data_IF_571019072182
#
_entry.id   IF_571019072182
#
_cell.length_a   1.000
_cell.length_b   1.000
_cell.length_c   1.000
_cell.angle_alpha   90.00
_cell.angle_beta   90.00
_cell.angle_gamma   90.00
#
_symmetry.space_group_name_H-M   'P 1'
#
loop_
_entity.id
_entity.type
_entity.pdbx_description
1 polymer ?
#
# COMPACT_ATOMS: atom_id res chain seq x y z
N UNK A 1 -25.64 -51.37 -58.08
CA UNK A 1 -25.96 -52.69 -57.06
C UNK A 1 -26.33 -51.92 -56.11
N UNK A 2 -27.27 -52.53 -55.25
CA UNK A 2 -27.78 -51.93 -54.06
C UNK A 2 -27.97 -52.86 -52.96
N UNK A 3 -28.10 -52.48 -51.71
CA UNK A 3 -28.28 -50.97 -50.65
C UNK A 3 -27.60 -51.41 -49.20
N UNK A 4 -28.34 -50.65 -48.58
CA UNK A 4 -28.38 -50.97 -46.74
C UNK A 4 -27.76 -49.48 -46.24
N UNK A 5 -27.91 -49.02 -45.67
CA UNK A 5 -29.30 -48.10 -44.73
C UNK A 5 -29.19 -48.18 -43.44
N UNK A 6 -29.10 -46.81 -42.39
CA UNK A 6 -29.95 -46.34 -41.44
C UNK A 6 -29.72 -46.30 -40.07
N UNK A 7 -29.83 -45.65 -39.00
CA UNK A 7 -30.91 -44.57 -38.86
C UNK A 7 -30.30 -43.04 -37.93
N UNK A 8 -30.96 -41.89 -37.96
CA UNK A 8 -32.39 -41.41 -37.73
C UNK A 8 -32.60 -41.20 -36.15
N UNK A 9 -32.98 -40.23 -35.60
CA UNK A 9 -33.20 -38.63 -35.70
C UNK A 9 -34.07 -38.27 -34.49
N UNK A 10 -33.79 -37.20 -33.89
CA UNK A 10 -34.45 -36.56 -33.17
C UNK A 10 -35.81 -36.22 -33.01
N UNK A 11 -36.36 -36.47 -32.38
CA UNK A 11 -37.37 -35.19 -31.53
C UNK A 11 -37.83 -34.74 -30.04
N UNK A 12 -37.93 -33.95 -29.41
CA UNK A 12 -38.66 -33.23 -28.43
C UNK A 12 -40.48 -33.57 -28.45
N UNK A 13 -41.18 -33.37 -27.36
CA UNK A 13 -41.08 -33.50 -25.94
C UNK A 13 -42.16 -33.75 -24.97
N UNK A 14 -42.12 -33.87 -23.50
CA UNK A 14 -43.46 -33.96 -22.55
C UNK A 14 -44.49 -35.28 -22.60
N UNK A 15 -45.22 -35.24 -21.57
CA UNK A 15 -44.95 -35.00 -20.06
C UNK A 15 -44.90 -36.27 -19.12
N UNK A 16 -44.94 -36.22 -17.88
CA UNK A 16 -45.47 -37.14 -16.89
C UNK A 16 -45.75 -36.29 -15.29
N UNK A 17 -46.07 -36.84 -14.51
CA UNK A 17 -46.45 -35.98 -13.24
C UNK A 17 -46.13 -36.86 -11.58
N UNK A 18 -46.24 -36.45 -10.53
CA UNK A 18 -45.41 -37.07 -9.67
C UNK A 18 -45.99 -38.21 -8.70
N UNK A 19 -44.98 -38.36 -7.91
CA UNK A 19 -45.25 -38.71 -6.31
C UNK A 19 -43.96 -39.20 -5.47
N UNK A 20 -43.28 -39.19 -4.30
CA UNK A 20 -43.76 -38.16 -2.97
C UNK A 20 -42.42 -38.56 -2.43
N UNK A 21 -42.69 -37.49 -1.55
CA UNK A 21 -41.27 -37.14 -0.55
C UNK A 21 -40.87 -37.64 0.46
N UNK A 22 -39.95 -38.17 0.84
CA UNK A 22 -39.87 -39.06 2.19
C UNK A 22 -38.72 -38.34 3.12
N UNK A 23 -39.02 -38.12 4.45
CA UNK A 23 -38.88 -37.21 5.32
C UNK A 23 -37.20 -37.06 5.90
N UNK A 24 -36.85 -35.80 6.55
CA UNK A 24 -36.14 -35.51 7.28
C UNK A 24 -36.81 -35.22 8.87
N UNK A 25 -36.46 -35.51 9.62
CA UNK A 25 -36.75 -35.75 11.68
C UNK A 25 -37.10 -34.26 11.97
N UNK A 26 -38.03 -34.67 12.98
CA UNK A 26 -39.09 -33.83 13.91
C UNK A 26 -38.44 -32.87 14.74
N UNK A 27 -39.44 -31.83 14.89
CA UNK A 27 -39.27 -31.46 16.48
C UNK A 27 -40.57 -31.29 16.99
N UNK A 28 -41.05 -31.36 18.63
CA UNK A 28 -42.03 -30.77 19.24
C UNK A 28 -43.40 -30.57 18.91
N UNK A 29 -44.18 -31.18 19.53
CA UNK A 29 -45.81 -31.43 18.92
C UNK A 29 -46.01 -29.91 19.89
N UNK A 30 -46.97 -29.07 19.66
CA UNK A 30 -47.37 -27.68 19.97
C UNK A 30 -48.95 -27.52 19.76
N UNK A 31 -50.12 -27.36 20.76
CA UNK A 31 -51.66 -27.60 20.35
C UNK A 31 -52.24 -26.62 19.41
N UNK A 32 -52.74 -27.34 18.57
CA UNK A 32 -54.25 -26.34 18.12
C UNK A 32 -55.65 -26.18 19.04
N UNK A 33 -56.07 -25.17 18.54
CA UNK A 33 -57.15 -24.62 19.63
C UNK A 33 -58.14 -25.77 19.09
N UNK A 34 -59.20 -25.56 20.37
CA UNK A 34 -60.97 -26.19 20.59
C UNK A 34 -61.22 -25.66 19.59
N UNK A 35 -62.57 -26.58 18.98
CA UNK A 35 -62.81 -26.25 18.00
C UNK A 35 -64.76 -26.16 18.74
N UNK A 36 -65.27 -24.75 18.46
CA UNK A 36 -66.44 -24.95 19.38
C UNK A 36 -67.35 -26.10 19.15
N UNK A 37 -68.37 -25.93 19.87
CA UNK A 37 -69.86 -26.94 19.89
C UNK A 37 -70.80 -26.84 18.61
N UNK A 38 -71.36 -27.49 18.13
CA UNK A 38 -72.46 -27.75 17.17
C UNK A 38 -73.48 -28.07 18.01
N UNK A 39 -74.61 -27.22 18.17
CA UNK A 39 -75.67 -27.71 19.13
C UNK A 39 -76.39 -29.03 18.76
N UNK A 40 -76.47 -29.32 20.48
CA UNK A 40 -77.38 -30.74 19.87
C UNK A 40 -78.56 -31.08 19.48
N UNK A 41 -79.06 -31.71 18.44
CA UNK A 41 -80.20 -32.37 18.09
C UNK A 41 -80.93 -32.70 19.34
N UNK A 42 -82.17 -31.57 19.51
CA UNK A 42 -83.23 -32.68 20.49
C UNK A 42 -83.44 -34.08 20.74
N UNK A 43 -83.49 -34.59 21.64
CA UNK A 43 -83.63 -36.06 22.07
C UNK A 43 -85.16 -36.60 21.68
N UNK A 44 -84.98 -37.86 20.62
CA UNK A 44 -86.41 -38.12 20.86
C UNK A 44 -87.47 -37.91 22.23
N UNK A 45 -88.46 -37.83 22.63
CA UNK A 45 -89.59 -37.78 23.42
C UNK A 45 -89.25 -39.44 24.32
N UNK A 46 -89.01 -39.64 25.13
CA UNK A 46 -89.43 -42.07 25.77
C UNK A 46 -90.54 -41.89 25.00
N UNK A 47 -90.20 -43.54 24.87
CA UNK A 47 -92.08 -44.12 24.60
C UNK A 47 -92.55 -44.17 26.36
N UNK A 48 -94.05 -44.08 25.45
CA UNK A 48 -94.59 -44.14 26.82
C UNK A 48 -94.40 -45.13 27.98
N UNK A 49 -94.73 -44.95 28.76
CA UNK A 49 -94.33 -45.76 30.29
C UNK A 49 -96.24 -46.40 30.31
N UNK A 50 -95.65 -47.59 30.86
CA UNK A 50 -96.84 -48.57 30.42
C UNK A 50 -98.27 -48.41 31.03
N UNK A 51 -99.18 -48.34 29.82
CA UNK A 51 -100.60 -47.71 30.21
C UNK A 51 -100.95 -49.38 31.17
N UNK A 52 -101.91 -48.93 32.52
CA UNK A 52 -102.38 -49.86 33.24
C UNK A 52 -103.11 -50.64 32.96
N UNK A 53 -103.51 -52.24 32.57
CA UNK A 53 -104.20 -52.95 32.38
C UNK A 53 -105.51 -52.50 32.45
N UNK A 54 -106.32 -51.49 32.27
CA UNK A 54 -107.84 -51.45 32.91
C UNK A 54 -108.39 -52.97 32.74
N UNK A 55 -109.60 -53.22 34.37
CA UNK A 55 -109.93 -54.33 34.27
C UNK A 55 -111.11 -54.60 33.55
N UNK A 56 -111.47 -55.66 32.84
CA UNK A 56 -112.73 -55.82 31.95
C UNK A 56 -114.09 -55.42 33.12
N UNK A 57 -114.88 -54.60 32.54
CA UNK A 57 -115.95 -54.54 32.77
C UNK A 57 -117.07 -55.15 32.60
N UNK A 58 -117.11 -56.39 33.40
CA UNK A 58 -118.34 -57.07 33.26
C UNK A 58 -119.72 -56.42 32.15
N UNK A 59 -119.87 -57.58 31.41
CA UNK A 59 -120.89 -57.97 30.31
C UNK A 59 -122.21 -57.41 30.80
N UNK A 60 -122.88 -57.12 31.50
CA UNK A 60 -124.02 -56.75 32.21
C UNK A 60 -124.18 -55.82 33.17
N UNK A 61 -124.63 -54.54 32.47
CA UNK A 61 -125.27 -53.32 32.77
C UNK A 61 -125.83 -52.67 31.65
N UNK A 62 -126.55 -52.74 30.93
CA UNK A 62 -127.06 -52.18 29.88
C UNK A 62 -128.18 -51.36 29.36
N UNK A 63 -129.05 -51.88 30.52
CA UNK A 63 -130.39 -51.85 30.27
C UNK A 63 -131.46 -50.69 31.43
N UNK A 64 -130.43 -50.13 32.59
CA UNK A 64 -130.94 -49.03 33.41
C UNK A 64 -130.22 -47.85 33.55
N UNK A 65 -129.53 -47.32 32.15
CA UNK A 65 -129.24 -45.80 32.61
C UNK A 65 -130.68 -44.88 31.94
N UNK A 66 -131.36 -44.19 32.90
CA UNK A 66 -131.77 -43.26 32.23
C UNK A 66 -131.44 -42.58 30.95
N UNK A 67 -132.10 -42.69 29.71
CA UNK A 67 -131.92 -41.66 28.84
C UNK A 67 -131.67 -40.19 28.99
N UNK A 68 -130.25 -40.22 28.72
CA UNK A 68 -129.96 -38.15 28.97
C UNK A 68 -130.87 -37.75 28.07
N UNK A 69 -131.60 -36.71 28.77
CA UNK A 69 -132.45 -35.64 28.40
C UNK A 69 -132.21 -34.94 27.36
N UNK A 70 -133.21 -35.32 26.55
CA UNK A 70 -132.45 -34.67 24.85
C UNK A 70 -131.68 -33.29 25.07
N UNK A 71 -130.49 -33.82 23.77
CA UNK A 71 -129.08 -33.29 23.29
C UNK A 71 -129.71 -31.68 23.98
N UNK A 72 -129.09 -31.21 24.50
CA UNK A 72 -129.39 -29.30 24.35
C UNK A 72 -129.44 -29.08 22.90
N UNK A 73 -130.50 -27.98 23.16
CA UNK A 73 -130.72 -27.11 21.43
C UNK A 73 -129.64 -26.00 21.38
N UNK A 74 -129.04 -25.94 20.98
CA UNK A 74 -128.06 -24.93 20.35
C UNK A 74 -127.02 -25.56 20.23
N UNK A 75 -126.53 -26.76 20.54
CA UNK A 75 -124.84 -27.47 20.64
C UNK A 75 -124.29 -27.66 19.21
N UNK A 76 -124.76 -27.57 18.42
CA UNK A 76 -124.18 -27.66 16.92
C UNK A 76 -123.94 -26.04 16.65
N UNK A 77 -124.92 -25.21 16.40
CA UNK A 77 -124.26 -23.78 16.55
C UNK A 77 -123.27 -23.41 17.15
N UNK A 78 -123.39 -23.83 18.65
CA UNK A 78 -122.37 -23.26 19.60
C UNK A 78 -120.60 -24.05 18.93
N UNK A 79 -120.74 -25.61 18.22
CA UNK A 79 -120.18 -26.37 17.82
C UNK A 79 -119.41 -25.25 17.04
N UNK A 80 -120.29 -25.08 15.73
CA UNK A 80 -119.84 -24.27 14.50
C UNK A 80 -119.47 -22.87 14.38
N UNK A 81 -119.92 -22.29 15.77
CA UNK A 81 -119.22 -20.39 15.65
C UNK A 81 -118.36 -20.84 16.29
N UNK A 82 -117.70 -21.89 17.31
CA UNK A 82 -116.63 -22.17 18.06
C UNK A 82 -115.42 -22.46 16.32
N UNK A 83 -115.81 -23.47 15.56
CA UNK A 83 -115.10 -23.79 14.73
C UNK A 83 -114.51 -22.31 13.52
N UNK A 84 -115.82 -21.63 13.40
CA UNK A 84 -115.60 -20.40 12.78
C UNK A 84 -114.88 -19.25 13.29
N UNK A 85 -114.72 -19.03 14.77
CA UNK A 85 -114.09 -18.41 15.54
C UNK A 85 -112.55 -18.89 15.08
N UNK A 86 -112.21 -19.86 14.96
CA UNK A 86 -111.13 -20.79 15.47
C UNK A 86 -110.83 -20.46 14.20
N UNK A 87 -111.34 -20.66 12.52
CA UNK A 87 -110.83 -20.24 11.68
C UNK A 87 -110.49 -19.11 11.38
N UNK A 88 -111.33 -18.40 11.91
CA UNK A 88 -111.03 -16.59 11.91
C UNK A 88 -109.78 -16.19 12.64
N UNK A 89 -109.24 -16.94 13.58
CA UNK A 89 -108.58 -16.44 14.26
C UNK A 89 -107.08 -17.07 13.51
N UNK A 90 -107.08 -18.28 13.24
CA UNK A 90 -105.98 -18.64 11.99
C UNK A 90 -105.72 -18.01 10.64
N UNK A 91 -106.88 -17.06 10.18
CA UNK A 91 -106.97 -16.32 9.20
C UNK A 91 -106.64 -15.05 9.80
N UNK A 92 -106.53 -14.61 10.71
CA UNK A 92 -105.68 -13.38 11.37
C UNK A 92 -104.38 -13.58 11.71
N UNK A 93 -103.99 -14.63 12.27
CA UNK A 93 -102.66 -14.85 12.80
C UNK A 93 -101.92 -15.48 11.09
N UNK A 94 -102.73 -16.01 10.47
CA UNK A 94 -101.59 -16.40 9.01
C UNK A 94 -101.50 -15.03 7.94
N UNK A 95 -102.41 -13.98 8.70
CA UNK A 95 -102.11 -12.34 7.72
C UNK A 95 -101.04 -11.56 8.67
N UNK A 96 -100.71 -12.06 10.71
CA UNK A 96 -99.86 -11.39 10.77
C UNK A 96 -98.76 -12.04 10.76
N UNK A 97 -98.77 -13.37 10.20
CA UNK A 97 -97.38 -14.15 10.01
C UNK A 97 -96.82 -13.43 8.76
N UNK A 98 -97.69 -13.36 7.38
CA UNK A 98 -97.58 -12.63 6.10
C UNK A 98 -96.31 -11.65 5.98
N UNK A 99 -97.41 -10.51 7.15
CA UNK A 99 -97.13 -9.29 7.03
C UNK A 99 -95.26 -9.37 8.20
N UNK A 100 -95.36 -10.28 9.06
CA UNK A 100 -94.01 -10.17 9.77
C UNK A 100 -93.01 -11.27 8.60
N UNK A 101 -93.29 -11.81 8.06
CA UNK A 101 -92.44 -12.29 6.44
C UNK A 101 -92.13 -11.51 5.86
N UNK A 102 -93.12 -10.36 5.33
CA UNK A 102 -92.99 -9.40 4.66
C UNK A 102 -92.21 -8.75 5.45
N UNK A 103 -92.22 -7.89 6.46
CA UNK A 103 -91.37 -6.70 6.90
C UNK A 103 -89.89 -7.56 7.16
N UNK A 104 -89.83 -8.51 7.52
CA UNK A 104 -88.37 -9.82 7.62
C UNK A 104 -87.91 -9.54 6.26
N UNK A 105 -88.46 -9.70 5.53
CA UNK A 105 -87.76 -9.40 3.79
C UNK A 105 -87.08 -8.33 3.58
N UNK A 106 -88.26 -7.10 3.91
CA UNK A 106 -87.55 -5.67 3.56
C UNK A 106 -86.52 -5.66 4.87
N UNK A 107 -86.20 -5.85 5.91
CA UNK A 107 -84.86 -5.82 6.99
C UNK A 107 -84.16 -6.21 6.51
N UNK A 108 -83.95 -7.13 5.99
CA UNK A 108 -83.19 -8.15 5.48
C UNK A 108 -82.63 -7.94 3.93
N UNK A 109 -83.50 -6.80 3.28
CA UNK A 109 -83.40 -6.30 2.23
C UNK A 109 -82.43 -4.70 1.98
N UNK A 110 -82.87 -3.96 3.34
CA UNK A 110 -82.20 -3.26 3.93
C UNK A 110 -80.91 -3.30 4.52
N UNK A 111 -80.88 -4.63 5.37
CA UNK A 111 -79.43 -5.57 6.04
C UNK A 111 -78.63 -5.10 4.46
N UNK A 112 -78.76 -5.93 3.43
CA UNK A 112 -78.06 -6.06 2.47
C UNK A 112 -77.61 -4.83 1.59
N UNK A 113 -78.38 -3.97 1.46
CA UNK A 113 -77.86 -2.59 0.93
C UNK A 113 -77.16 -2.05 1.50
N UNK A 114 -77.10 -1.75 2.95
CA UNK A 114 -76.09 -1.16 3.89
C UNK A 114 -74.83 -2.03 4.13
N UNK A 115 -74.57 -3.33 3.81
CA UNK A 115 -74.18 -3.75 3.55
C UNK A 115 -72.40 -3.72 2.28
N UNK A 116 -73.46 -3.45 1.23
CA UNK A 116 -73.29 -3.36 -0.14
C UNK A 116 -72.97 -1.60 -0.02
N UNK A 117 -73.51 -0.83 0.47
CA UNK A 117 -73.01 0.82 0.16
C UNK A 117 -71.81 0.83 1.17
N UNK A 118 -71.56 -0.07 2.46
CA UNK A 118 -70.39 -0.23 3.08
C UNK A 118 -69.01 -0.88 2.32
N UNK A 119 -69.33 -1.69 1.34
CA UNK A 119 -68.55 -2.48 1.07
C UNK A 119 -67.93 -1.45 -0.67
N UNK A 120 -68.69 -0.68 -1.01
CA UNK A 120 -68.54 0.61 -1.52
C UNK A 120 -67.60 1.24 -0.98
N UNK A 121 -68.11 1.71 0.21
CA UNK A 121 -67.40 3.23 0.62
C UNK A 121 -65.57 2.50 0.97
N UNK A 122 -65.77 1.13 1.30
CA UNK A 122 -64.52 0.68 1.74
C UNK A 122 -63.46 0.48 0.29
N UNK A 123 -64.53 0.25 -1.24
CA UNK A 123 -63.60 0.20 -2.52
C UNK A 123 -62.86 1.35 -2.57
N UNK A 124 -64.28 2.44 -2.43
CA UNK A 124 -63.54 4.05 -2.85
C UNK A 124 -62.83 4.63 -1.83
N UNK A 125 -62.42 4.11 -0.35
CA UNK A 125 -61.09 4.58 0.28
C UNK A 125 -60.07 3.52 0.11
N UNK A 126 -59.82 2.08 0.09
CA UNK A 126 -58.63 1.57 -0.95
C UNK A 126 -58.35 2.14 -2.00
N UNK A 127 -58.92 2.87 -3.30
CA UNK A 127 -58.92 3.30 -4.38
C UNK A 127 -58.16 4.40 -4.03
N UNK A 128 -58.51 5.48 -3.32
CA UNK A 128 -57.62 6.54 -2.70
C UNK A 128 -56.68 6.45 -2.10
N UNK A 129 -56.97 5.41 -1.34
CA UNK A 129 -55.38 5.34 -0.46
C UNK A 129 -53.98 4.43 -1.27
N UNK A 130 -54.60 4.05 -2.46
CA UNK A 130 -53.65 3.60 -3.27
C UNK A 130 -53.04 4.69 -4.56
N UNK A 131 -54.37 5.47 -4.97
CA UNK A 131 -53.72 6.97 -5.36
C UNK A 131 -52.92 7.66 -4.72
N UNK A 132 -53.00 7.84 -3.28
CA UNK A 132 -52.30 8.25 -2.05
C UNK A 132 -50.60 7.92 -2.60
N UNK A 133 -51.32 6.18 -2.41
CA UNK A 133 -49.37 5.32 -2.50
C UNK A 133 -48.16 5.76 -3.91
N UNK A 134 -49.44 5.81 -5.01
CA UNK A 134 -48.68 5.75 -6.38
C UNK A 134 -48.25 7.11 -6.20
N UNK A 135 -49.05 8.43 -6.08
CA UNK A 135 -48.60 9.61 -5.86
C UNK A 135 -47.30 10.20 -4.61
N UNK A 136 -47.07 9.27 -3.84
CA UNK A 136 -45.65 9.17 -2.89
C UNK A 136 -44.77 8.91 -3.24
N UNK A 137 -44.76 7.57 -3.96
CA UNK A 137 -43.87 6.94 -4.85
C UNK A 137 -43.57 7.60 -5.42
N UNK A 138 -44.14 8.46 -6.79
CA UNK A 138 -44.26 9.40 -7.87
C UNK A 138 -42.72 10.52 -7.06
N UNK A 139 -43.35 11.16 -6.32
CA UNK A 139 -42.88 12.19 -5.70
C UNK A 139 -41.36 11.59 -4.76
N UNK A 140 -41.50 10.49 -4.43
CA UNK A 140 -40.05 10.13 -3.93
C UNK A 140 -38.87 9.89 -4.75
N UNK A 141 -39.96 9.60 -6.21
CA UNK A 141 -38.71 8.85 -7.00
C UNK A 141 -38.02 10.07 -7.72
N UNK A 142 -38.92 11.44 -7.84
CA UNK A 142 -39.11 12.72 -8.54
C UNK A 142 -37.72 13.42 -7.42
N UNK A 143 -38.13 13.29 -6.18
CA UNK A 143 -36.93 13.48 -5.01
C UNK A 143 -35.61 12.93 -5.28
N UNK A 144 -35.93 11.84 -5.45
CA UNK A 144 -34.12 10.92 -5.87
C UNK A 144 -33.85 11.15 -7.07
N UNK A 145 -34.46 11.47 -8.13
CA UNK A 145 -33.81 11.72 -9.46
C UNK A 145 -33.34 13.58 -9.22
N UNK A 146 -34.08 14.01 -8.51
CA UNK A 146 -33.44 15.60 -8.17
C UNK A 146 -32.36 15.41 -7.49
N UNK A 147 -31.86 14.63 -6.23
CA UNK A 147 -30.73 14.36 -5.74
C UNK A 147 -29.78 13.76 -6.58
N UNK A 148 -30.39 12.90 -7.60
CA UNK A 148 -29.03 12.01 -8.38
C UNK A 148 -28.41 13.30 -9.08
N UNK A 149 -29.17 14.29 -9.90
CA UNK A 149 -28.78 15.43 -10.28
C UNK A 149 -28.00 16.13 -9.94
N UNK A 150 -28.62 16.78 -8.43
CA UNK A 150 -27.49 17.70 -7.64
C UNK A 150 -26.31 16.98 -7.98
N UNK A 151 -26.02 16.03 -7.33
CA UNK A 151 -24.85 14.63 -6.93
C UNK A 151 -24.17 14.87 -8.55
N UNK A 152 -24.90 14.34 -9.32
CA UNK A 152 -24.36 14.61 -10.84
C UNK A 152 -23.32 16.12 -10.96
N UNK A 153 -24.15 17.12 -11.00
CA UNK A 153 -23.86 18.21 -11.05
C UNK A 153 -22.00 18.27 -10.12
N UNK A 154 -22.52 18.45 -8.92
CA UNK A 154 -21.46 18.51 -7.67
C UNK A 154 -20.27 17.89 -8.22
N UNK A 155 -20.55 16.63 -8.94
CA UNK A 155 -19.36 15.84 -9.58
C UNK A 155 -18.64 16.55 -10.98
N UNK A 156 -19.28 17.31 -11.68
CA UNK A 156 -18.84 18.07 -12.37
C UNK A 156 -18.23 18.65 -12.31
N UNK A 157 -18.22 19.68 -11.13
CA UNK A 157 -17.92 20.98 -10.59
C UNK A 157 -16.59 20.10 -10.08
N UNK A 158 -16.41 19.52 -9.25
CA UNK A 158 -15.43 18.65 -8.43
C UNK A 158 -14.17 18.21 -10.05
N UNK A 159 -14.66 17.81 -11.09
CA UNK A 159 -13.93 16.91 -11.72
C UNK A 159 -13.24 18.36 -12.47
N UNK A 160 -14.21 19.63 -12.80
CA UNK A 160 -13.57 20.63 -13.39
C UNK A 160 -12.52 21.35 -12.46
N UNK A 161 -13.03 21.28 -11.10
CA UNK A 161 -11.94 22.12 -10.57
C UNK A 161 -10.44 21.34 -9.96
N UNK A 162 -10.53 19.64 -10.75
CA UNK A 162 -9.56 18.89 -10.33
C UNK A 162 -8.77 18.93 -11.94
N UNK A 163 -8.91 19.42 -12.83
CA UNK A 163 -8.65 19.86 -14.12
C UNK A 163 -8.11 20.58 -13.78
N UNK A 164 -8.28 22.27 -13.88
CA UNK A 164 -7.75 23.53 -13.59
C UNK A 164 -6.81 23.54 -12.72
N UNK A 165 -6.65 22.43 -11.39
CA UNK A 165 -5.90 22.25 -10.56
C UNK A 165 -4.50 21.46 -10.81
N UNK A 166 -4.91 20.51 -12.32
CA UNK A 166 -3.74 19.35 -12.79
C UNK A 166 -3.32 21.05 -13.72
N UNK A 167 -4.31 21.59 -14.61
CA UNK A 167 -3.02 22.45 -15.37
C UNK A 167 -2.25 23.75 -14.69
N UNK A 168 -3.12 24.66 -14.23
CA UNK A 168 -1.96 25.05 -12.53
C UNK A 168 -0.95 24.62 -12.51
N UNK A 169 -1.18 23.09 -12.13
CA UNK A 169 0.16 22.54 -11.80
C UNK A 169 1.14 22.18 -12.95
N UNK A 170 0.37 21.81 -14.05
CA UNK A 170 1.06 21.47 -15.39
C UNK A 170 2.12 22.85 -16.00
N UNK A 171 1.19 24.30 -16.05
CA UNK A 171 2.06 25.47 -15.87
C UNK A 171 2.74 25.72 -14.75
N UNK A 172 2.50 25.16 -13.59
CA UNK A 172 3.77 25.52 -12.58
C UNK A 172 5.01 25.05 -13.03
N UNK A 173 4.93 23.67 -13.56
CA UNK A 173 6.06 23.25 -13.76
C UNK A 173 7.04 23.10 -15.17
N UNK A 174 6.09 23.89 -15.85
CA UNK A 174 6.34 24.26 -16.83
C UNK A 174 7.57 25.74 -16.87
N UNK A 175 6.63 26.58 -16.22
CA UNK A 175 7.48 27.78 -15.59
C UNK A 175 8.61 27.45 -14.85
N UNK A 176 8.70 26.29 -13.85
CA UNK A 176 9.98 25.77 -13.20
C UNK A 176 11.20 25.59 -13.93
N UNK A 177 10.54 24.71 -14.99
CA UNK A 177 11.88 23.76 -15.84
C UNK A 177 12.17 25.34 -16.45
N UNK A 178 11.51 26.05 -17.51
CA UNK A 178 11.97 27.34 -18.40
C UNK A 178 12.82 28.03 -17.16
N UNK A 179 12.62 28.24 -15.80
CA UNK A 179 13.62 29.08 -15.06
C UNK A 179 14.91 27.79 -14.80
N UNK A 180 15.12 26.62 -14.69
CA UNK A 180 15.79 26.22 -14.52
C UNK A 180 16.52 25.90 -15.83
N UNK A 181 16.31 25.89 -17.31
CA UNK A 181 17.15 25.92 -18.52
C UNK A 181 17.30 27.61 -18.11
N UNK A 182 16.93 28.81 -17.66
CA UNK A 182 17.43 29.73 -17.83
C UNK A 182 18.62 29.99 -16.87
N UNK A 183 18.45 29.30 -15.72
CA UNK A 183 20.02 29.52 -14.95
C UNK A 183 21.15 28.57 -15.43
N UNK A 184 20.47 27.52 -15.91
CA UNK A 184 21.44 27.10 -17.01
C UNK A 184 22.31 27.51 -17.93
N UNK A 185 21.42 28.34 -18.71
CA UNK A 185 21.91 28.88 -20.02
C UNK A 185 22.58 30.56 -19.22
N UNK A 186 22.44 31.10 -18.25
CA UNK A 186 22.95 32.22 -17.46
C UNK A 186 23.93 31.51 -16.77
N UNK A 187 24.21 30.39 -16.40
CA UNK A 187 25.79 29.92 -15.81
C UNK A 187 26.85 29.74 -16.70
N UNK A 188 25.84 29.00 -17.85
CA UNK A 188 27.04 28.56 -19.31
C UNK A 188 27.54 29.95 -19.76
N UNK A 189 26.87 30.75 -19.80
CA UNK A 189 26.96 32.15 -20.50
C UNK A 189 27.98 32.89 -19.17
N UNK A 190 28.10 32.67 -18.28
CA UNK A 190 28.80 33.06 -17.27
C UNK A 190 30.05 32.48 -17.36
N UNK A 191 30.72 31.30 -17.86
CA UNK A 191 31.67 30.53 -17.66
C UNK A 191 31.97 30.46 -19.00
N UNK A 192 31.66 31.00 -19.79
CA UNK A 192 32.07 31.35 -21.27
C UNK A 192 32.89 33.06 -21.49
N UNK A 193 32.15 33.39 -20.36
CA UNK A 193 32.47 34.65 -20.36
C UNK A 193 33.60 34.89 -19.17
N UNK A 194 33.95 34.23 -18.52
CA UNK A 194 34.74 33.62 -17.62
C UNK A 194 36.38 33.53 -18.43
N UNK A 195 36.04 32.31 -19.01
CA UNK A 195 36.59 31.67 -19.96
C UNK A 195 37.30 32.57 -20.53
N UNK A 196 36.85 33.19 -21.65
CA UNK A 196 37.27 34.62 -22.51
C UNK A 196 38.12 35.35 -22.28
N UNK A 197 37.71 35.99 -20.44
CA UNK A 197 38.41 36.63 -19.81
C UNK A 197 39.58 36.33 -19.29
N UNK A 198 39.41 34.89 -18.94
CA UNK A 198 40.85 33.75 -18.64
C UNK A 198 41.90 34.18 -19.83
N UNK A 199 41.23 33.67 -21.15
CA UNK A 199 42.04 33.69 -22.35
C UNK A 199 42.28 34.98 -22.51
N UNK A 200 41.64 35.94 -22.47
CA UNK A 200 42.60 37.90 -22.82
C UNK A 200 43.81 37.98 -21.80
N UNK A 201 43.63 37.63 -20.38
CA UNK A 201 44.72 37.63 -19.51
C UNK A 201 45.55 36.82 -19.82
N UNK A 202 45.43 35.70 -20.03
CA UNK A 202 46.66 34.70 -20.78
C UNK A 202 47.91 34.98 -22.01
N UNK A 203 46.70 36.07 -23.03
CA UNK A 203 47.11 36.55 -23.94
C UNK A 203 48.28 37.70 -23.72
N UNK A 204 47.67 38.30 -22.55
CA UNK A 204 48.01 39.61 -22.32
C UNK A 204 49.41 39.49 -21.67
N UNK A 205 49.70 38.30 -20.77
CA UNK A 205 50.90 37.59 -19.62
C UNK A 205 52.01 37.14 -20.55
N UNK A 206 51.40 36.32 -21.99
CA UNK A 206 52.28 36.13 -22.98
C UNK A 206 52.90 37.66 -23.91
N UNK A 207 51.95 38.01 -23.94
CA UNK A 207 52.91 39.51 -24.56
C UNK A 207 53.96 40.03 -24.14
N UNK A 208 53.16 40.26 -22.93
CA UNK A 208 54.47 40.87 -21.43
C UNK A 208 55.71 39.97 -21.50
N UNK A 209 55.71 38.62 -21.42
CA UNK A 209 57.02 37.48 -21.28
C UNK A 209 57.29 37.94 -22.47
N UNK A 210 56.96 38.00 -23.89
CA UNK A 210 57.70 37.75 -25.32
C UNK A 210 58.33 39.31 -25.34
N UNK A 211 57.79 40.29 -24.64
CA UNK A 211 58.47 41.93 -24.51
C UNK A 211 59.49 42.05 -23.63
N UNK A 212 59.62 41.22 -22.54
CA UNK A 212 60.49 41.29 -21.69
C UNK A 212 62.01 40.03 -22.07
N UNK A 213 61.54 38.94 -22.87
CA UNK A 213 62.13 38.66 -23.21
C UNK A 213 62.95 39.31 -24.59
N UNK A 214 62.19 40.13 -25.52
CA UNK A 214 63.10 40.87 -26.29
C UNK A 214 64.03 41.82 -26.08
N UNK A 215 63.39 42.61 -24.50
CA UNK A 215 64.18 43.37 -23.74
C UNK A 215 65.41 42.39 -23.48
N UNK A 216 65.53 41.66 -23.03
CA UNK A 216 66.71 40.60 -22.04
C UNK A 216 67.59 40.35 -23.57
N UNK A 217 66.83 39.81 -24.60
CA UNK A 217 67.91 39.67 -25.80
C UNK A 217 68.45 40.87 -26.05
N UNK A 218 67.85 41.98 -26.60
CA UNK A 218 68.29 43.30 -26.74
C UNK A 218 69.07 43.58 -25.87
N UNK A 219 69.12 43.22 -24.71
CA UNK A 219 70.24 43.47 -23.40
C UNK A 219 71.51 42.75 -23.40
N UNK A 220 71.45 41.68 -23.98
CA UNK A 220 72.29 40.85 -23.86
C UNK A 220 72.97 40.83 -25.20
N UNK A 221 72.09 41.52 -26.42
CA UNK A 221 73.41 41.82 -27.76
C UNK A 221 73.54 42.82 -27.34
N UNK A 222 73.84 44.13 -26.65
CA UNK A 222 74.57 45.19 -26.23
C UNK A 222 75.66 45.39 -25.14
N UNK A 223 75.06 44.15 -24.50
CA UNK A 223 76.21 43.63 -23.08
C UNK A 223 77.24 42.70 -24.35
N UNK A 224 77.25 42.09 -25.35
CA UNK A 224 77.91 41.44 -25.92
C UNK A 224 78.91 42.36 -27.17
N UNK A 225 78.27 43.46 -27.63
CA UNK A 225 78.71 44.50 -28.55
C UNK A 225 79.57 45.16 -27.30
N UNK A 226 79.47 45.48 -26.52
CA UNK A 226 80.72 46.26 -24.90
C UNK A 226 81.63 45.35 -24.64
N UNK A 227 81.24 43.86 -24.71
CA UNK A 227 82.29 43.09 -24.81
C UNK A 227 83.09 42.84 -25.78
N UNK A 228 82.94 42.96 -27.19
CA UNK A 228 84.09 42.83 -28.28
C UNK A 228 84.35 44.14 -28.06
N UNK A 229 83.82 45.45 -28.11
CA UNK A 229 84.48 46.92 -27.85
C UNK A 229 85.84 46.68 -26.56
N UNK A 230 85.20 46.03 -25.66
CA UNK A 230 85.79 45.61 -24.44
C UNK A 230 87.57 45.50 -24.65
N UNK A 231 87.15 43.93 -25.30
CA UNK A 231 88.50 43.14 -25.71
C UNK A 231 89.21 43.62 -27.02
N UNK A 232 88.54 44.80 -28.21
CA UNK A 232 89.21 45.22 -29.53
C UNK A 232 90.04 46.52 -28.68
N UNK A 233 89.65 47.00 -27.29
CA UNK A 233 90.33 48.25 -26.85
C UNK A 233 91.38 47.40 -26.31
N UNK A 234 91.01 45.88 -25.52
CA UNK A 234 92.67 45.45 -24.72
C UNK A 234 93.19 44.91 -26.11
N UNK A 235 92.85 44.52 -27.16
CA UNK A 235 94.05 44.39 -27.60
C UNK A 235 94.90 45.18 -28.43
N UNK A 236 93.98 46.54 -29.00
CA UNK A 236 95.44 47.51 -29.39
C UNK A 236 95.84 47.88 -28.02
N UNK A 237 95.20 48.29 -26.34
CA UNK A 237 96.44 48.36 -25.63
C UNK A 237 97.51 47.14 -25.50
N UNK A 238 97.30 45.92 -25.73
CA UNK A 238 98.36 45.16 -25.88
C UNK A 238 98.92 44.97 -26.88
N UNK A 239 98.61 45.49 -28.56
CA UNK A 239 99.38 45.82 -29.49
C UNK A 239 100.37 46.99 -29.66
N UNK A 240 99.61 48.65 -28.66
CA UNK A 240 100.92 49.70 -27.90
C UNK A 240 101.70 49.16 -27.02
N UNK A 241 101.16 48.25 -25.94
CA UNK A 241 102.58 47.71 -25.29
C UNK A 241 103.47 47.01 -25.86
N UNK A 242 103.12 46.20 -26.48
CA UNK A 242 104.34 45.44 -27.63
C UNK A 242 105.02 46.16 -28.61
N UNK A 243 104.31 47.05 -29.02
CA UNK A 243 105.21 47.95 -29.73
C UNK A 243 105.70 49.22 -29.04
N UNK A 244 105.50 49.25 -27.94
CA UNK A 244 106.80 50.31 -26.35
C UNK A 244 108.05 49.07 -26.27
N UNK A 245 107.38 47.80 -26.15
CA UNK A 245 108.47 46.95 -25.62
C UNK A 245 109.74 46.55 -26.39
N UNK A 246 108.53 46.57 -28.00
CA UNK A 246 109.68 46.65 -29.02
C UNK A 246 110.70 47.50 -29.06
N UNK A 247 109.89 48.61 -29.11
CA UNK A 247 110.86 50.92 -28.98
C UNK A 247 111.86 50.12 -27.74
N UNK A 248 111.55 49.90 -26.92
CA UNK A 248 112.25 49.96 -25.67
C UNK A 248 113.49 48.67 -26.02
N UNK A 249 113.40 47.71 -26.40
CA UNK A 249 113.78 47.02 -27.03
C UNK A 249 114.90 46.91 -28.10
N UNK A 250 114.73 47.63 -29.10
CA UNK A 250 115.68 48.42 -30.28
C UNK A 250 116.21 49.20 -29.25
N UNK A 251 115.50 50.40 -28.32
CA UNK A 251 116.57 50.90 -27.66
C UNK A 251 117.63 50.78 -26.76
N UNK A 252 117.57 49.18 -26.20
CA UNK A 252 118.24 48.84 -25.16
C UNK A 252 119.30 47.97 -26.36
N UNK A 253 118.94 47.41 -27.42
CA UNK A 253 119.93 46.81 -27.80
C UNK A 253 121.17 47.98 -28.74
N UNK A 254 120.31 49.42 -29.22
CA UNK A 254 121.26 50.63 -29.21
C UNK A 254 121.96 50.82 -28.36
N UNK A 255 121.58 51.22 -27.04
CA UNK A 255 122.62 51.05 -26.20
C UNK A 255 123.73 49.96 -25.70
N UNK A 256 123.07 48.76 -25.85
CA UNK A 256 124.04 47.51 -25.78
C UNK A 256 125.07 47.67 -27.29
N UNK A 257 124.95 48.28 -28.38
CA UNK A 257 125.57 48.55 -29.25
C UNK A 257 126.56 49.49 -28.94
N UNK A 258 125.64 50.55 -28.61
CA UNK A 258 126.83 51.67 -28.18
C UNK A 258 128.00 51.54 -26.90
N UNK A 259 127.39 50.33 -25.88
CA UNK A 259 128.83 49.99 -24.82
C UNK A 259 129.25 49.11 -25.80
N UNK A 260 128.99 48.33 -26.61
CA UNK A 260 129.62 47.67 -27.10
C UNK A 260 131.06 48.78 -28.22
N UNK A 261 130.75 49.51 -28.84
CA UNK A 261 131.44 50.28 -29.11
C UNK A 261 132.32 51.11 -28.42
N UNK A 262 132.35 51.41 -27.13
CA UNK A 262 132.76 52.23 -26.08
C UNK A 262 133.52 50.81 -25.70
N UNK A 263 133.37 49.90 -25.10
CA UNK A 263 133.96 48.34 -24.53
C UNK A 263 135.09 48.29 -25.74
N UNK A 264 135.00 48.29 -27.04
CA UNK A 264 135.93 48.07 -28.06
C UNK A 264 136.69 49.38 -28.33
N UNK A 265 136.54 50.45 -27.89
CA UNK A 265 137.28 51.87 -27.56
C UNK A 265 138.23 51.55 -26.56
N UNK A 266 137.71 51.02 -25.61
CA UNK A 266 138.51 50.93 -24.03
C UNK A 266 139.46 50.02 -24.53
N UNK A 267 138.97 48.37 -24.91
CA UNK A 267 140.22 47.30 -25.69
C UNK A 267 141.10 48.22 -26.69
N UNK A 268 141.01 49.23 -26.95
CA UNK A 268 142.29 49.66 -27.98
C UNK A 268 143.02 50.65 -27.39
N UNK A 269 142.65 50.86 -25.69
CA UNK A 269 143.48 51.97 -25.17
C UNK A 269 143.95 51.48 -23.81
N UNK A 270 144.17 49.84 -23.90
CA UNK A 270 144.69 49.37 -22.30
C UNK A 270 144.85 48.02 -22.62
N UNK A 271 146.45 47.53 -22.75
CA UNK A 271 146.80 46.49 -21.90
C UNK A 271 147.39 46.84 -20.53
N UNK A 272 146.64 45.81 -19.33
CA UNK A 272 147.77 45.19 -18.16
C UNK A 272 146.64 44.38 -17.41
N UNK A 273 147.03 43.49 -17.03
CA UNK A 273 146.37 43.11 -15.67
C UNK A 273 145.23 41.95 -15.67
N UNK A 274 145.11 40.62 -15.72
CA UNK A 274 145.89 39.28 -15.27
C UNK A 274 145.36 39.09 -13.83
N UNK A 275 145.40 38.04 -13.66
CA UNK A 275 145.03 36.81 -12.67
C UNK A 275 144.10 37.50 -11.69
N UNK A 276 143.51 36.41 -10.64
CA UNK A 276 142.65 37.05 -9.30
C UNK A 276 141.18 36.15 -8.97
N UNK A 277 141.50 34.40 -9.56
CA UNK A 277 140.71 33.47 -8.82
C UNK A 277 139.00 33.65 -8.54
N UNK A 278 138.70 32.12 -9.04
CA UNK A 278 137.60 31.89 -8.43
C UNK A 278 137.06 31.83 -6.83
N UNK A 279 135.86 31.88 -6.53
CA UNK A 279 135.79 31.42 -4.85
C UNK A 279 134.20 31.16 -5.20
N UNK A 280 134.15 29.89 -5.33
CA UNK A 280 132.79 28.74 -5.31
C UNK A 280 132.35 28.76 -3.70
N UNK A 281 131.31 29.98 -3.25
CA UNK A 281 130.98 29.78 -1.75
C UNK A 281 130.02 28.61 -1.92
N UNK A 282 129.73 27.64 -0.61
CA UNK A 282 128.76 26.68 -0.75
C UNK A 282 128.68 26.79 0.72
N UNK A 283 127.27 27.25 0.96
CA UNK A 283 126.82 27.41 2.53
C UNK A 283 126.74 28.29 3.15
N UNK A 284 125.60 28.58 4.17
CA UNK A 284 124.91 27.90 4.73
C UNK A 284 124.22 28.49 6.23
N UNK A 285 122.67 29.57 5.87
CA UNK A 285 121.88 29.81 7.01
C UNK A 285 120.79 29.67 7.13
N UNK A 286 120.16 28.95 8.78
CA UNK A 286 119.00 28.31 8.36
C UNK A 286 117.78 28.77 8.09
N UNK A 287 116.55 27.91 7.80
CA UNK A 287 115.46 28.14 8.17
C UNK A 287 114.45 29.38 6.84
N UNK A 288 114.08 29.01 5.57
CA UNK A 288 113.12 29.81 5.10
C UNK A 288 113.20 30.26 3.51
N UNK A 289 112.44 29.61 2.63
CA UNK A 289 111.29 29.15 2.66
C UNK A 289 110.43 29.46 1.44
N UNK A 290 110.78 28.37 0.73
CA UNK A 290 109.87 28.40 -0.54
C UNK A 290 109.27 27.13 -0.59
N UNK A 291 107.53 27.81 -0.27
CA UNK A 291 107.14 25.93 -0.86
C UNK A 291 106.23 25.82 -2.54
N UNK A 292 105.86 24.70 -2.14
CA UNK A 292 105.07 24.52 -3.64
C UNK A 292 105.24 22.96 -4.42
N UNK A 293 104.28 22.31 -4.22
CA UNK A 293 103.02 21.46 -3.74
C UNK A 293 103.48 19.97 -3.77
N UNK A 294 102.13 19.30 -3.07
CA UNK A 294 101.46 18.22 -3.25
C UNK A 294 100.94 17.53 -1.54
N UNK A 295 99.79 17.94 -1.53
CA UNK A 295 98.97 16.70 -1.11
C UNK A 295 98.54 16.69 0.19
N UNK A 296 98.63 17.81 0.89
CA UNK A 296 97.62 17.55 2.36
C UNK A 296 95.95 18.01 2.00
N UNK A 297 95.36 17.76 2.94
CA UNK A 297 95.15 17.65 4.48
C UNK A 297 93.84 16.43 4.60
N UNK A 298 94.51 15.87 5.82
CA UNK A 298 93.71 14.80 6.55
C UNK A 298 94.14 15.44 7.76
N UNK A 299 93.03 16.19 8.53
CA UNK A 299 92.94 16.51 9.92
C UNK A 299 91.70 16.81 10.37
N UNK A 300 90.78 15.72 10.89
CA UNK A 300 91.25 15.93 12.80
C UNK A 300 90.99 16.74 13.39
N UNK A 301 89.77 16.12 14.40
CA UNK A 301 89.01 17.47 15.30
C UNK A 301 89.93 17.94 16.50
N UNK A 302 89.40 19.08 16.62
CA UNK A 302 89.09 19.36 18.03
C UNK A 302 88.44 20.75 17.69
N UNK A 303 87.07 21.03 18.71
CA UNK A 303 86.42 21.84 19.47
C UNK A 303 86.23 23.43 19.13
N UNK A 304 85.12 23.79 19.40
CA UNK A 304 84.15 23.98 20.11
C UNK A 304 82.37 24.74 19.55
N UNK A 305 81.87 25.21 20.10
CA UNK A 305 80.72 24.77 20.46
C UNK A 305 79.51 25.86 20.32
N UNK A 306 79.26 25.59 18.68
CA UNK A 306 78.09 26.72 18.40
C UNK A 306 77.39 26.21 17.27
N UNK A 307 76.83 24.72 17.16
CA UNK A 307 75.73 24.09 16.20
C UNK A 307 74.29 23.82 17.26
N UNK A 308 75.01 23.64 18.99
CA UNK A 308 73.15 22.38 19.22
C UNK A 308 71.95 24.05 19.96
N UNK A 309 72.26 25.13 19.17
CA UNK A 309 71.40 26.57 19.47
C UNK A 309 70.66 26.83 18.74
N UNK A 310 70.60 26.95 17.25
CA UNK A 310 69.58 27.61 16.56
C UNK A 310 69.11 26.38 15.61
N UNK A 311 68.35 25.59 15.92
CA UNK A 311 67.32 24.56 15.07
C UNK A 311 66.20 24.26 15.74
N UNK A 312 65.83 24.70 16.87
CA UNK A 312 64.21 25.50 18.00
C UNK A 312 63.20 26.12 17.24
N UNK A 313 63.51 26.92 16.33
CA UNK A 313 62.85 27.94 15.91
C UNK A 313 62.57 27.82 14.56
N UNK A 314 61.45 27.24 14.00
CA UNK A 314 60.69 27.31 12.98
C UNK A 314 59.38 26.65 12.66
N UNK A 315 58.94 26.36 14.05
CA UNK A 315 57.46 26.00 14.03
C UNK A 315 56.62 26.79 13.54
N UNK A 316 56.48 26.77 12.21
CA UNK A 316 54.64 27.44 11.79
C UNK A 316 55.17 27.82 10.11
N UNK A 317 53.97 27.14 9.91
CA UNK A 317 53.95 27.30 7.97
C UNK A 317 53.88 26.33 7.05
N UNK A 318 52.14 26.28 6.61
CA UNK A 318 51.93 25.71 5.51
C UNK A 318 52.36 24.84 4.75
N UNK A 319 52.19 23.71 4.48
CA UNK A 319 51.42 23.01 3.82
C UNK A 319 50.66 23.03 2.98
N UNK A 320 51.04 22.49 1.54
CA UNK A 320 49.92 22.14 0.35
C UNK A 320 50.48 21.61 -0.56
N UNK A 321 49.66 19.97 -0.98
CA UNK A 321 49.73 19.20 -1.81
C UNK A 321 50.67 17.87 -2.07
N UNK A 322 50.32 16.90 -2.95
CA UNK A 322 49.10 16.69 -3.70
C UNK A 322 48.37 14.89 -3.53
N UNK A 323 47.53 14.51 -3.92
CA UNK A 323 46.76 13.28 -3.38
C UNK A 323 47.74 11.92 -3.84
N UNK A 324 47.13 11.18 -4.02
CA UNK A 324 45.65 10.24 -3.74
C UNK A 324 45.16 8.84 -3.61
N UNK A 325 44.16 8.76 -2.77
CA UNK A 325 43.24 7.65 -2.86
C UNK A 325 41.82 7.90 -2.44
N UNK A 326 40.86 6.63 -2.58
CA UNK A 326 39.44 7.38 -2.93
C UNK A 326 39.04 6.52 -1.75
N UNK A 327 37.82 7.40 -1.43
CA UNK A 327 36.53 7.17 -0.57
C UNK A 327 35.24 6.58 -2.05
N UNK A 328 34.20 5.85 -1.78
CA UNK A 328 33.59 5.75 -0.72
C UNK A 328 32.23 4.92 -1.02
N UNK A 329 30.65 4.88 -0.56
CA UNK A 329 30.06 5.79 0.91
C UNK A 329 29.53 4.63 1.69
N UNK A 330 28.91 5.53 2.53
CA UNK A 330 27.65 5.66 3.08
C UNK A 330 27.12 4.45 4.76
N UNK A 331 26.43 5.65 5.56
CA UNK A 331 25.52 5.12 6.15
C UNK A 331 25.70 4.62 7.52
N UNK A 332 25.06 5.31 8.61
CA UNK A 332 24.47 4.61 10.40
C UNK A 332 24.94 3.25 10.96
N UNK A 333 24.78 3.10 12.18
CA UNK A 333 24.41 4.15 13.51
C UNK A 333 23.69 3.23 14.47
N UNK A 334 24.51 3.64 15.89
CA UNK A 334 24.32 3.52 16.87
C UNK A 334 23.29 2.22 17.39
N UNK A 335 23.98 1.31 18.18
CA UNK A 335 22.90 0.34 19.37
C UNK A 335 23.89 0.03 20.13
N UNK A 336 23.35 0.20 21.54
CA UNK A 336 24.06 -0.67 22.53
C UNK A 336 23.12 -1.89 23.34
N UNK A 337 23.41 -2.47 23.74
CA UNK A 337 22.94 -3.78 24.34
C UNK A 337 22.94 -3.61 25.79
N UNK A 338 21.89 -4.75 26.52
CA UNK A 338 21.96 -4.91 27.47
C UNK A 338 20.99 -6.59 27.85
N UNK A 339 21.69 -7.06 28.92
CA UNK A 339 21.20 -8.50 29.00
C UNK A 339 19.69 -8.73 29.58
N UNK A 340 19.09 -10.58 29.52
CA UNK A 340 18.47 -10.28 30.62
C UNK A 340 18.69 -11.16 31.52
N UNK A 341 17.22 -11.32 32.23
CA UNK A 341 17.10 -12.21 34.00
C UNK A 341 15.74 -13.18 33.13
N UNK A 342 16.30 -14.16 33.90
CA UNK A 342 14.50 -15.32 34.15
C UNK A 342 14.59 -15.18 35.34
N UNK A 343 13.22 -15.40 35.48
CA UNK A 343 12.22 -16.15 36.70
C UNK A 343 11.34 -17.20 36.27
N UNK A 344 11.24 -18.19 37.44
CA UNK A 344 10.69 -20.03 36.76
C UNK A 344 9.34 -19.77 38.03
N UNK A 345 8.24 -20.59 37.20
CA UNK A 345 7.08 -20.78 37.60
C UNK A 345 6.63 -21.85 38.60
N UNK A 346 5.68 -21.96 39.19
CA UNK A 346 5.42 -22.70 40.06
C UNK A 346 3.88 -23.35 40.30
N UNK A 347 4.19 -24.75 40.06
CA UNK A 347 2.90 -25.99 40.00
C UNK A 347 1.64 -25.64 39.97
N UNK A 348 0.99 -26.99 40.03
CA UNK A 348 -0.27 -27.57 39.94
C UNK A 348 -1.40 -27.79 40.75
N UNK A 349 -2.40 -27.73 40.71
CA UNK A 349 -3.20 -29.34 40.22
C UNK A 349 -4.70 -29.49 39.92
N UNK A 350 -4.98 -30.30 38.95
CA UNK A 350 -5.83 -31.42 38.35
C UNK A 350 -7.65 -31.10 39.03
N UNK A 351 -8.88 -32.28 38.65
CA UNK A 351 -8.72 -33.00 37.82
C UNK A 351 -9.69 -33.35 36.90
N UNK A 352 -9.51 -34.77 36.03
CA UNK A 352 -10.82 -35.94 35.28
C UNK A 352 -11.11 -35.24 34.03
N UNK A 353 -10.75 -36.64 33.03
CA UNK A 353 -11.28 -37.79 32.64
C UNK A 353 -11.53 -37.95 31.48
N UNK A 354 -10.73 -38.62 30.30
CA UNK A 354 -11.04 -39.09 29.10
C UNK A 354 -12.14 -40.29 29.33
N UNK A 355 -12.65 -40.85 27.86
CA UNK A 355 -11.93 -41.13 26.71
C UNK A 355 -12.20 -40.76 25.65
N UNK A 356 -11.88 -41.51 24.61
CA UNK A 356 -11.60 -42.30 24.04
C UNK A 356 -10.91 -42.44 22.68
N UNK A 357 -9.86 -43.11 21.93
CA UNK A 357 -8.97 -43.22 20.67
C UNK A 357 -9.10 -43.30 19.01
N UNK A 358 -7.99 -42.76 18.48
CA UNK A 358 -7.97 -43.50 16.91
C UNK A 358 -6.87 -42.49 17.02
N UNK A 359 -5.31 -43.35 16.20
CA UNK A 359 -4.78 -43.33 15.92
C UNK A 359 -4.57 -42.63 13.99
N UNK A 360 -3.42 -42.24 13.08
CA UNK A 360 -2.52 -41.48 13.46
C UNK A 360 -1.88 -40.62 12.83
N UNK A 361 -1.23 -40.04 12.08
CA UNK A 361 0.66 -40.55 11.99
C UNK A 361 1.51 -39.84 13.14
N UNK A 362 3.13 -39.96 12.41
CA UNK A 362 4.26 -39.28 13.05
C UNK A 362 4.59 -38.18 12.43
N UNK A 363 4.52 -37.16 13.01
CA UNK A 363 5.66 -35.47 12.85
C UNK A 363 4.93 -34.02 13.20
N UNK A 364 4.09 -34.61 13.72
CA UNK A 364 3.37 -33.18 14.15
C UNK A 364 3.62 -32.50 15.35
N UNK A 365 4.15 -31.38 16.17
CA UNK A 365 4.42 -30.52 16.74
C UNK A 365 2.77 -31.32 17.58
N UNK A 366 2.72 -31.14 18.59
CA UNK A 366 1.77 -31.15 19.90
C UNK A 366 0.35 -30.20 19.38
N UNK A 367 -0.33 -31.37 18.79
CA UNK A 367 -1.51 -30.24 18.10
C UNK A 367 -2.74 -30.23 18.95
N UNK A 368 -2.63 -29.20 19.82
CA UNK A 368 -3.35 -28.51 21.10
C UNK A 368 -4.97 -29.10 20.74
N UNK A 369 -5.64 -29.02 21.63
CA UNK A 369 -7.24 -28.91 22.06
C UNK A 369 -7.69 -28.17 20.91
N UNK A 370 -8.94 -28.52 19.62
CA UNK A 370 -9.09 -28.05 18.64
C UNK A 370 -9.52 -26.70 19.12
N UNK A 371 -9.52 -25.71 17.77
CA UNK A 371 -9.80 -24.65 18.28
C UNK A 371 -11.55 -24.59 18.91
N UNK A 372 -12.15 -24.19 19.74
CA UNK A 372 -13.11 -23.90 20.31
C UNK A 372 -14.47 -22.88 19.18
N UNK A 373 -15.28 -23.71 19.28
CA UNK A 373 -16.41 -22.83 18.40
C UNK A 373 -16.65 -20.99 18.62
N UNK A 374 -16.13 -20.69 19.81
CA UNK A 374 -15.88 -19.03 20.58
C UNK A 374 -14.42 -18.35 19.34
N UNK A 375 -13.53 -19.21 19.40
CA UNK A 375 -12.03 -19.39 18.83
C UNK A 375 -12.26 -19.42 17.34
N UNK A 376 -13.42 -20.23 16.56
CA UNK A 376 -13.91 -20.09 14.95
C UNK A 376 -14.38 -18.47 15.09
N UNK A 377 -15.93 -18.91 15.66
CA UNK A 377 -16.41 -17.66 15.25
C UNK A 377 -15.96 -16.47 15.60
N UNK A 378 -14.68 -16.27 16.46
CA UNK A 378 -14.17 -14.70 16.52
C UNK A 378 -13.17 -14.38 15.14
N UNK A 379 -12.78 -15.63 14.93
CA UNK A 379 -11.53 -15.45 13.48
C UNK A 379 -13.23 -15.44 12.09
N UNK A 380 -14.09 -15.97 12.28
CA UNK A 380 -15.06 -15.71 10.91
C UNK A 380 -15.35 -13.98 10.91
N UNK A 381 -16.01 -13.27 12.43
CA UNK A 381 -16.47 -12.38 12.62
C UNK A 381 -15.44 -11.24 12.40
N UNK A 382 -14.01 -11.74 12.63
CA UNK A 382 -13.07 -10.48 12.52
C UNK A 382 -12.80 -10.48 10.59
N UNK A 383 -12.96 -11.68 9.78
CA UNK A 383 -12.87 -11.44 8.34
C UNK A 383 -14.17 -10.77 7.93
N UNK A 384 -15.75 -11.30 8.60
CA UNK A 384 -16.32 -10.31 7.98
C UNK A 384 -16.54 -9.09 7.90
N UNK A 385 -15.78 -8.22 8.62
CA UNK A 385 -15.69 -6.82 8.36
C UNK A 385 -14.98 -6.16 7.51
N UNK A 386 -14.00 -6.72 6.94
CA UNK A 386 -13.14 -6.48 5.66
C UNK A 386 -13.88 -7.20 4.43
N UNK A 387 -14.64 -7.81 4.84
CA UNK A 387 -15.44 -8.65 3.20
C UNK A 387 -16.65 -7.61 2.70
N UNK A 388 -16.16 -7.27 1.39
CA UNK A 388 -16.75 -6.02 0.92
C UNK A 388 -17.94 -6.68 -0.64
N UNK A 389 -18.96 -7.24 0.22
CA UNK A 389 -19.83 -7.79 -0.86
C UNK A 389 -20.16 -7.14 -1.90
N UNK A 390 -20.07 -5.87 -2.06
CA UNK A 390 -20.34 -4.64 -2.77
C UNK A 390 -19.42 -4.93 -3.94
N UNK A 391 -18.20 -5.04 -3.94
CA UNK A 391 -17.12 -5.62 -4.67
C UNK A 391 -17.22 -6.74 -5.72
N UNK A 392 -18.33 -7.91 -5.22
CA UNK A 392 -18.40 -8.74 -5.95
C UNK A 392 -19.12 -8.16 -7.41
N UNK A 393 -19.10 -9.03 -8.45
CA UNK A 393 -19.95 -9.40 -9.51
C UNK A 393 -20.88 -10.15 -8.86
N UNK A 394 -22.23 -9.95 -9.58
CA UNK A 394 -23.37 -10.49 -9.48
C UNK A 394 -23.53 -11.84 -9.12
N UNK A 395 -22.45 -12.48 -9.83
CA UNK A 395 -22.15 -13.51 -10.08
C UNK A 395 -21.53 -14.59 -9.26
N UNK A 396 -20.12 -13.58 -8.97
CA UNK A 396 -19.62 -13.49 -7.98
C UNK A 396 -20.05 -14.03 -6.47
N UNK A 397 -21.21 -12.91 -6.20
CA UNK A 397 -21.97 -12.93 -4.99
C UNK A 397 -23.07 -14.29 -4.83
N UNK A 398 -23.11 -14.85 -5.71
CA UNK A 398 -23.74 -16.44 -5.53
C UNK A 398 -23.28 -17.41 -5.35
N UNK A 399 -21.70 -17.29 -5.52
CA UNK A 399 -20.96 -18.50 -5.54
C UNK A 399 -20.02 -18.89 -4.38
N UNK A 400 -19.73 -19.76 -3.98
CA UNK A 400 -18.61 -20.13 -2.45
C UNK A 400 -17.30 -19.91 -3.60
N UNK A 401 -16.48 -19.41 -2.54
CA UNK A 401 -14.96 -19.48 -2.66
C UNK A 401 -14.15 -20.21 -1.65
N UNK A 402 -13.15 -20.81 -1.69
CA UNK A 402 -12.31 -21.54 -0.56
C UNK A 402 -11.22 -20.94 -1.34
N UNK A 403 -10.29 -19.94 -0.29
CA UNK A 403 -9.36 -19.46 -0.14
C UNK A 403 -8.13 -19.70 1.08
N UNK A 404 -7.24 -20.86 0.39
CA UNK A 404 -6.04 -21.27 1.38
C UNK A 404 -5.04 -20.31 1.55
N UNK A 405 -4.63 -20.50 3.17
CA UNK A 405 -3.26 -19.34 3.28
C UNK A 405 -2.75 -19.76 4.24
N UNK A 406 -1.18 -19.26 4.86
CA UNK A 406 -0.85 -19.42 5.66
C UNK A 406 -0.74 -18.05 6.71
N UNK A 407 -0.53 -18.27 8.00
CA UNK A 407 -0.09 -17.19 9.21
C UNK A 407 0.77 -17.19 10.28
N UNK A 408 1.48 -16.48 10.50
CA UNK A 408 2.23 -16.37 11.10
C UNK A 408 1.67 -16.45 12.88
N UNK A 409 2.68 -16.67 14.04
CA UNK A 409 2.08 -17.08 15.13
C UNK A 409 1.42 -15.68 15.85
N UNK A 410 1.70 -14.42 15.32
CA UNK A 410 0.82 -13.55 15.65
C UNK A 410 -0.51 -13.32 14.86
N UNK A 411 -0.48 -14.21 13.95
CA UNK A 411 -2.30 -14.18 13.97
C UNK A 411 -2.13 -13.35 12.71
N UNK A 412 -1.46 -13.30 11.87
CA UNK A 412 -1.20 -12.06 10.37
C UNK A 412 -0.88 -12.99 9.56
N UNK A 413 -1.87 -12.82 8.13
CA UNK A 413 -1.55 -13.81 7.24
C UNK A 413 -0.44 -13.09 6.15
N UNK A 414 0.32 -14.60 5.87
CA UNK A 414 1.45 -14.21 4.82
C UNK A 414 1.17 -13.95 3.26
N UNK A 415 1.40 -12.84 2.66
CA UNK A 415 0.93 -12.47 1.46
C UNK A 415 1.33 -13.24 0.45
N UNK A 416 2.10 -13.42 0.56
CA UNK A 416 2.79 -14.89 -0.98
C UNK A 416 2.29 -16.56 -0.90
N UNK A 417 1.72 -16.72 0.35
CA UNK A 417 0.77 -18.23 0.62
C UNK A 417 -0.64 -17.95 0.12
N UNK A 418 -1.14 -17.08 0.05
CA UNK A 418 -2.80 -16.86 -0.57
C UNK A 418 -2.56 -17.48 -2.01
N UNK A 419 -3.96 -18.78 -1.84
CA UNK A 419 -3.83 -19.50 -3.16
C UNK A 419 -5.73 -19.67 -3.17
N UNK A 420 -5.95 -19.99 -3.97
CA UNK A 420 -7.32 -20.16 -3.97
C UNK A 420 -7.46 -22.02 -4.21
N UNK A 421 -8.22 -22.70 -3.16
CA UNK A 421 -8.54 -23.83 -2.88
C UNK A 421 -9.63 -24.34 -3.52
N UNK A 422 -10.56 -23.75 -3.89
CA UNK A 422 -11.54 -24.20 -5.28
C UNK A 422 -12.59 -23.04 -4.94
N UNK A 423 -13.62 -23.52 -6.02
CA UNK A 423 -14.89 -22.59 -6.38
C UNK A 423 -16.33 -23.92 -6.52
N UNK A 424 -17.18 -23.06 -6.21
CA UNK A 424 -18.93 -24.01 -6.29
C UNK A 424 -20.06 -22.71 -6.80
N UNK A 425 -20.99 -23.50 -7.85
CA UNK A 425 -21.56 -22.81 -7.95
C UNK A 425 -21.17 -21.27 -9.12
N UNK A 426 -20.52 -21.11 -9.89
CA UNK A 426 -19.93 -20.04 -10.76
C UNK A 426 -18.94 -20.75 -11.82
N UNK A 427 -18.54 -19.49 -12.58
CA UNK A 427 -17.49 -19.86 -13.47
C UNK A 427 -16.52 -19.30 -13.28
N UNK A 428 -14.80 -20.04 -13.88
CA UNK A 428 -13.65 -19.46 -13.06
C UNK A 428 -13.45 -18.21 -13.20
N UNK A 429 -13.80 -17.53 -14.22
CA UNK A 429 -13.59 -15.81 -14.38
C UNK A 429 -14.38 -15.00 -13.24
N UNK A 430 -15.46 -15.23 -12.60
CA UNK A 430 -16.52 -14.88 -11.49
C UNK A 430 -15.54 -15.28 -10.13
N UNK A 431 -15.00 -16.77 -10.47
CA UNK A 431 -14.19 -17.18 -9.01
C UNK A 431 -12.67 -16.99 -8.95
N UNK A 432 -12.43 -16.34 -9.67
CA UNK A 432 -10.43 -15.50 -9.84
C UNK A 432 -10.99 -13.85 -9.22
N UNK A 433 -11.92 -13.55 -9.58
CA UNK A 433 -12.62 -11.97 -9.31
C UNK A 433 -12.79 -12.15 -7.63
N UNK A 434 -13.81 -13.02 -7.24
CA UNK A 434 -14.06 -13.56 -5.95
C UNK A 434 -12.61 -13.86 -4.95
N UNK A 435 -12.16 -14.13 -5.87
CA UNK A 435 -10.56 -14.79 -5.01
C UNK A 435 -9.52 -13.42 -4.84
N UNK A 436 -9.69 -12.46 -5.79
CA UNK A 436 -8.85 -10.87 -5.26
C UNK A 436 -9.44 -10.07 -4.77
N UNK A 437 -11.09 -9.90 -4.29
CA UNK A 437 -11.97 -9.43 -3.53
C UNK A 437 -11.57 -10.35 -1.96
N UNK A 438 -11.45 -11.56 -1.95
CA UNK A 438 -11.32 -12.05 -1.16
C UNK A 438 -9.78 -12.03 -0.30
N UNK A 439 -8.66 -11.63 -0.92
CA UNK A 439 -7.10 -12.23 -0.87
C UNK A 439 -6.85 -10.32 -0.26
N UNK A 440 -7.45 -9.44 -0.85
CA UNK A 440 -8.38 -8.18 -0.61
C UNK A 440 -8.44 -7.99 1.10
N UNK A 441 -9.40 -8.59 1.44
CA UNK A 441 -10.49 -8.96 2.42
C UNK A 441 -9.17 -9.60 3.85
N UNK A 442 -9.03 -10.33 3.96
CA UNK A 442 -7.94 -11.13 4.72
C UNK A 442 -6.40 -10.18 4.41
N UNK A 443 -6.06 -9.29 3.43
CA UNK A 443 -4.93 -9.06 4.04
C UNK A 443 -5.09 -7.97 4.62
N UNK A 444 -6.14 -6.74 4.41
CA UNK A 444 -6.86 -5.39 5.32
C UNK A 444 -7.08 -5.97 6.83
N UNK A 445 -7.80 -6.99 7.07
CA UNK A 445 -8.13 -7.29 8.78
C UNK A 445 -7.11 -8.13 9.30
N UNK A 446 -6.61 -8.94 8.12
CA UNK A 446 -5.21 -9.68 9.18
C UNK A 446 -4.00 -8.50 9.51
N UNK A 447 -4.09 -7.38 9.17
CA UNK A 447 -2.88 -6.56 9.25
C UNK A 447 -2.67 -5.77 10.52
N UNK A 448 -3.71 -6.23 11.42
CA UNK A 448 -3.88 -6.10 12.49
C UNK A 448 -3.45 -7.65 13.92
N UNK A 449 -3.54 -8.82 13.11
CA UNK A 449 -3.62 -10.45 13.21
C UNK A 449 -4.90 -10.84 13.65
N UNK A 450 -5.14 -11.88 13.57
CA UNK A 450 -6.51 -12.14 13.37
C UNK A 450 -6.23 -12.73 15.35
N UNK A 451 -7.51 -12.47 16.04
CA UNK A 451 -7.56 -13.36 17.27
C UNK A 451 -7.81 -14.75 17.61
N UNK A 452 -6.48 -15.60 17.68
CA UNK A 452 -6.31 -16.85 17.64
C UNK A 452 -5.19 -17.22 18.27
N UNK A 453 -5.41 -18.59 19.82
CA UNK A 453 -4.28 -18.58 20.67
C UNK A 453 -3.48 -19.41 20.03
N UNK A 454 -2.27 -18.50 20.06
CA UNK A 454 -1.08 -18.71 20.29
C UNK A 454 -0.45 -20.35 20.31
N UNK A 455 -1.21 -20.61 22.04
CA UNK A 455 -1.07 -22.04 22.02
C UNK A 455 -1.23 -23.04 21.17
N UNK A 456 -2.59 -22.75 20.04
CA UNK A 456 -2.59 -23.50 19.35
C UNK A 456 -2.31 -23.46 17.86
N UNK A 457 -1.01 -22.55 17.80
CA UNK A 457 -0.96 -22.24 16.35
C UNK A 457 -0.57 -23.37 15.03
N UNK A 458 0.03 -24.61 15.99
CA UNK A 458 -0.23 -25.81 14.93
C UNK A 458 -1.40 -26.36 14.44
N UNK A 459 -2.35 -25.70 14.60
CA UNK A 459 -3.91 -26.18 14.27
C UNK A 459 -4.19 -24.79 13.30
N UNK A 460 -3.94 -23.93 12.62
CA UNK A 460 -4.39 -22.79 12.59
C UNK A 460 -3.30 -21.95 11.67
N UNK A 461 -1.86 -22.73 11.33
CA UNK A 461 -1.02 -22.05 10.71
C UNK A 461 -1.22 -22.33 9.28
N UNK A 462 -2.01 -23.21 8.57
CA UNK A 462 -2.49 -23.51 7.58
C UNK A 462 -3.95 -23.58 7.51
N UNK A 463 -4.87 -22.70 6.62
CA UNK A 463 -6.32 -22.35 7.02
C UNK A 463 -6.59 -22.29 5.50
N UNK A 464 -8.04 -22.86 5.68
CA UNK A 464 -9.05 -22.88 4.02
C UNK A 464 -10.11 -21.95 5.01
N UNK A 465 -10.63 -21.00 4.36
CA UNK A 465 -11.32 -20.16 4.06
C UNK A 465 -12.48 -20.12 3.48
N UNK A 466 -13.70 -20.24 3.30
CA UNK A 466 -14.88 -20.84 2.79
C UNK A 466 -15.86 -19.42 2.80
N UNK A 467 -15.90 -18.48 1.30
CA UNK A 467 -16.66 -17.11 1.24
C UNK A 467 -17.85 -17.51 0.44
N UNK A 468 -19.09 -17.30 0.72
CA UNK A 468 -20.11 -17.41 0.83
C UNK A 468 -20.86 -16.10 0.53
N UNK A 469 -22.29 -16.44 0.26
CA UNK A 469 -22.99 -15.19 0.27
C UNK A 469 -23.74 -15.35 1.73
N UNK A 470 -23.79 -16.41 2.37
CA UNK A 470 -25.02 -16.40 3.39
C UNK A 470 -23.76 -16.26 4.71
N UNK A 471 -22.46 -16.31 4.36
CA UNK A 471 -21.50 -16.07 5.72
C UNK A 471 -20.44 -16.90 5.40
N UNK A 472 -19.13 -16.19 5.71
CA UNK A 472 -17.92 -16.95 5.88
C UNK A 472 -17.72 -18.67 6.78
N UNK A 473 -16.85 -19.38 5.99
CA UNK A 473 -16.64 -20.54 6.46
C UNK A 473 -15.08 -20.87 6.74
N UNK A 474 -14.95 -21.41 7.80
CA UNK A 474 -13.72 -21.87 8.51
C UNK A 474 -13.00 -23.48 8.28
N UNK A 475 -12.45 -24.36 7.86
CA UNK A 475 -12.24 -25.90 7.94
C UNK A 475 -10.88 -25.99 8.62
#
# INVERSE_FOLDING_TARGET
TQPVTVATDLPRPTPSQPEPEAAPDAPAAAQPPVTEASPALPASPAPDDAAQPVAPRSALALDDSPRPGGRPEGLVEAYEARIAAQEAARAEAARQAAAAAEAARQAAEAAAAQEAARQEAARQEAERAAEAQRQAEARAEEERQAAEARAAEERREAEARAQEERQAAEERRAAEARAEEQRRAAEAAAREEEERRAAERAEAERREAEARAEEERRAAERAEAERREAEARAEEERRAAEARAEEERRAAEAERQRALEDALREARQGEAGAEGTDTATTGTDPFGGAQRIEGGDGASAAQDPLAAALAGAMAQGRNSESGAESGAPAETGEVMPLAPSTIRPTVLPEPATEPEAAAAPPGGLPMGEPLSLSEREGFRMALRECWNLGALSVEASRMTVSVGFRMTPDGRPDPASLRLAGYRDGSEGAAQHAFEVASRAIRMCGRNGFPLPREKYGRWQDVVVDFRPDGIGFQ
#
